data_IF_567467623865
#
_entry.id   IF_567467623865
#
_cell.length_a   1.000
_cell.length_b   1.000
_cell.length_c   1.000
_cell.angle_alpha   90.00
_cell.angle_beta   90.00
_cell.angle_gamma   90.00
#
_symmetry.space_group_name_H-M   'P 1'
#
loop_
_entity.id
_entity.type
_entity.pdbx_description
1 polymer ?
#
# COMPACT_ATOMS: atom_id res chain seq x y z
N UNK A 1 18.95 -6.30 -5.16
CA UNK A 1 19.62 -7.21 -4.05
C UNK A 1 19.39 -8.48 -5.04
N UNK A 2 20.43 -9.25 -4.40
CA UNK A 2 20.58 -10.66 -5.56
C UNK A 2 19.98 -12.01 -4.53
N UNK A 3 18.46 -11.46 -4.39
CA UNK A 3 17.65 -12.72 -3.23
C UNK A 3 16.23 -12.67 -4.08
N UNK A 4 15.68 -13.82 -4.33
CA UNK A 4 13.93 -13.72 -4.69
C UNK A 4 13.48 -13.14 -3.13
N UNK A 5 12.34 -12.37 -3.97
CA UNK A 5 11.34 -12.24 -3.05
C UNK A 5 10.76 -13.00 -1.89
N UNK A 6 10.92 -14.25 -2.08
CA UNK A 6 10.27 -15.20 -1.66
C UNK A 6 11.89 -15.28 -0.49
N UNK A 7 13.10 -15.93 -0.90
CA UNK A 7 13.66 -15.65 0.07
C UNK A 7 13.87 -14.38 1.14
N UNK A 8 13.96 -13.00 0.57
CA UNK A 8 13.70 -11.87 1.17
C UNK A 8 12.37 -11.88 2.30
N UNK A 9 11.15 -12.38 2.04
CA UNK A 9 10.18 -12.44 2.95
C UNK A 9 10.49 -13.32 3.82
N UNK A 10 10.99 -14.64 3.83
CA UNK A 10 11.64 -15.99 4.73
C UNK A 10 13.00 -15.23 5.78
N UNK A 11 13.79 -14.22 5.10
CA UNK A 11 14.50 -13.98 6.00
C UNK A 11 14.23 -13.12 7.14
N UNK A 12 13.18 -12.01 6.66
CA UNK A 12 12.72 -11.38 7.30
C UNK A 12 11.96 -12.36 8.78
N UNK A 13 11.19 -13.06 8.19
CA UNK A 13 10.61 -13.39 8.95
C UNK A 13 11.34 -14.25 10.18
N UNK A 14 12.28 -15.07 9.93
CA UNK A 14 13.20 -15.86 10.70
C UNK A 14 13.63 -14.49 11.61
N UNK A 15 14.68 -13.51 11.21
CA UNK A 15 14.31 -12.03 11.76
C UNK A 15 13.72 -11.77 13.32
N UNK A 16 12.59 -11.70 12.52
CA UNK A 16 11.46 -11.19 13.40
C UNK A 16 11.27 -12.41 14.80
N UNK A 17 11.19 -13.71 14.04
CA UNK A 17 10.90 -15.30 14.85
C UNK A 17 11.91 -14.84 16.16
N UNK A 18 13.54 -14.91 15.29
CA UNK A 18 14.71 -15.23 16.52
C UNK A 18 15.16 -13.77 17.12
N UNK A 19 14.94 -12.84 16.53
CA UNK A 19 15.81 -11.44 16.83
C UNK A 19 17.37 -11.78 16.47
N UNK A 20 17.42 -12.82 15.66
CA UNK A 20 19.09 -13.13 15.82
C UNK A 20 19.75 -13.39 14.06
N UNK A 21 20.36 -12.74 13.31
CA UNK A 21 20.78 -12.56 12.29
C UNK A 21 21.55 -13.84 12.12
N UNK A 22 22.36 -14.62 13.22
CA UNK A 22 22.96 -15.86 13.20
C UNK A 22 22.14 -17.17 12.80
N UNK A 23 21.16 -17.20 13.86
CA UNK A 23 19.93 -18.27 13.50
C UNK A 23 18.86 -17.38 12.27
N UNK A 24 19.20 -16.47 11.77
CA UNK A 24 17.94 -16.34 10.12
C UNK A 24 19.11 -17.07 9.32
N UNK A 25 20.49 -16.59 9.09
CA UNK A 25 21.70 -17.22 7.94
C UNK A 25 21.13 -18.78 8.47
N UNK A 26 21.46 -19.67 9.53
CA UNK A 26 21.40 -21.27 9.80
C UNK A 26 20.10 -21.44 9.20
N UNK A 27 18.79 -20.93 9.36
CA UNK A 27 17.77 -21.38 8.50
C UNK A 27 17.44 -21.34 7.58
N UNK A 28 18.42 -20.04 6.74
CA UNK A 28 18.45 -20.20 4.93
C UNK A 28 19.31 -20.93 4.47
N UNK A 29 20.27 -21.68 5.09
CA UNK A 29 20.90 -22.66 4.58
C UNK A 29 20.65 -23.70 4.50
N UNK A 30 19.49 -24.19 5.54
CA UNK A 30 18.85 -25.04 5.46
C UNK A 30 17.72 -25.29 4.77
N UNK A 31 16.56 -23.97 4.82
CA UNK A 31 15.93 -24.20 3.53
C UNK A 31 16.09 -23.98 1.89
N UNK A 32 17.32 -23.05 1.87
CA UNK A 32 17.79 -22.64 0.65
C UNK A 32 19.33 -23.18 0.42
N UNK A 33 19.55 -24.68 0.40
CA UNK A 33 20.74 -25.01 0.06
C UNK A 33 21.45 -24.89 -1.34
N UNK A 34 22.45 -24.52 -1.43
CA UNK A 34 23.14 -24.21 -2.59
C UNK A 34 23.08 -22.94 -2.98
N UNK A 35 22.88 -22.11 -2.59
CA UNK A 35 22.35 -20.18 -2.51
C UNK A 35 23.99 -19.78 -1.79
N UNK A 36 23.47 -18.70 -2.12
CA UNK A 36 24.58 -17.49 -1.09
C UNK A 36 24.13 -17.25 0.03
N UNK A 37 24.89 -17.23 1.38
CA UNK A 37 24.13 -16.95 2.34
C UNK A 37 24.35 -15.29 2.33
N UNK A 38 23.28 -14.83 3.09
CA UNK A 38 22.69 -13.74 3.88
C UNK A 38 23.98 -12.67 4.43
N UNK A 39 24.53 -11.99 3.63
CA UNK A 39 25.63 -11.08 5.17
C UNK A 39 24.88 -10.61 6.27
N UNK A 40 25.48 -10.23 7.21
CA UNK A 40 24.66 -9.99 8.95
C UNK A 40 23.99 -8.26 7.65
N UNK A 41 25.00 -7.56 6.94
CA UNK A 41 24.25 -6.29 6.29
C UNK A 41 23.04 -6.23 5.67
N UNK A 42 23.25 -7.61 4.82
CA UNK A 42 22.17 -7.96 4.02
C UNK A 42 20.49 -8.32 4.70
N UNK A 43 20.55 -8.91 5.92
CA UNK A 43 19.46 -8.85 7.00
C UNK A 43 18.81 -7.93 7.44
N UNK A 44 19.78 -6.95 8.17
CA UNK A 44 19.53 -5.80 8.43
C UNK A 44 18.77 -4.86 7.56
N UNK A 45 19.36 -4.61 6.21
CA UNK A 45 19.17 -3.96 5.56
C UNK A 45 17.61 -4.55 4.81
N UNK A 46 17.13 -5.37 4.26
CA UNK A 46 15.83 -6.11 4.42
C UNK A 46 15.11 -6.03 5.50
N UNK A 47 15.56 -5.88 7.06
CA UNK A 47 14.58 -5.69 8.32
C UNK A 47 13.94 -4.02 8.26
N UNK A 48 15.37 -3.22 8.31
CA UNK A 48 14.86 -1.92 7.76
C UNK A 48 13.99 -1.54 6.72
N UNK A 49 14.25 -1.86 5.59
CA UNK A 49 13.79 -1.69 4.43
C UNK A 49 11.90 -1.53 4.83
N UNK A 50 11.58 -3.18 5.11
CA UNK A 50 10.16 -3.37 5.89
C UNK A 50 9.68 -2.44 6.69
N UNK A 51 10.66 -2.65 7.77
CA UNK A 51 10.30 -1.26 8.76
C UNK A 51 10.03 -0.02 8.41
N UNK A 52 10.61 0.51 7.20
CA UNK A 52 10.47 1.85 6.80
C UNK A 52 9.68 1.79 5.65
N UNK A 53 9.19 0.69 4.97
CA UNK A 53 8.60 1.32 3.74
C UNK A 53 7.21 0.39 4.16
N UNK A 54 6.84 -0.77 4.76
CA UNK A 54 6.12 -2.16 4.71
C UNK A 54 5.98 -3.27 3.80
N UNK A 55 7.18 -2.74 2.87
CA UNK A 55 7.21 -3.67 1.41
C UNK A 55 8.27 -4.45 1.52
N UNK A 56 8.70 -5.95 1.37
CA UNK A 56 9.60 -6.52 0.67
C UNK A 56 10.63 -6.26 -0.17
N UNK A 57 9.46 -5.77 -1.70
CA UNK A 57 9.54 -5.70 -2.54
C UNK A 57 11.21 -4.57 -3.21
N UNK A 58 12.01 -4.87 -4.17
CA UNK A 58 12.93 -3.45 -4.45
C UNK A 58 11.93 -2.50 -5.06
N UNK A 59 12.76 -0.95 -4.19
CA UNK A 59 12.04 -0.22 -4.76
C UNK A 59 12.36 0.14 -6.52
N UNK A 60 11.40 0.44 -7.22
CA UNK A 60 11.83 0.22 -8.60
C UNK A 60 13.07 1.55 -8.90
N UNK A 61 13.59 1.19 -9.45
CA UNK A 61 14.59 2.43 -10.19
C UNK A 61 13.51 3.62 -10.88
N UNK A 62 13.56 4.43 -9.74
CA UNK A 62 12.84 5.67 -11.09
C UNK A 62 14.29 6.39 -12.17
N UNK A 63 13.98 6.15 -13.15
CA UNK A 63 14.97 6.44 -14.29
C UNK A 63 14.09 7.87 -14.36
N UNK A 64 14.52 9.41 -14.50
CA UNK A 64 13.79 10.21 -15.00
C UNK A 64 14.16 10.54 -16.41
N UNK A 65 13.20 10.55 -17.30
CA UNK A 65 12.90 10.62 -19.29
C UNK A 65 13.19 12.10 -19.21
N UNK A 66 14.42 12.30 -19.50
CA UNK A 66 15.11 13.66 -19.54
C UNK A 66 15.12 13.95 -21.19
N UNK A 67 13.85 13.36 -21.95
CA UNK A 67 14.09 13.78 -23.00
C UNK A 67 11.99 13.97 -23.55
N UNK A 68 11.41 13.67 -22.73
CA UNK A 68 9.66 13.52 -22.36
C UNK A 68 9.99 14.55 -21.03
N UNK A 69 9.85 16.00 -21.22
CA UNK A 69 9.87 17.22 -20.31
C UNK A 69 8.07 17.19 -20.67
N UNK A 70 7.50 17.86 -19.35
CA UNK A 70 5.95 18.63 -19.10
C UNK A 70 5.87 19.22 -20.64
N UNK A 71 6.44 20.02 -20.52
CA UNK A 71 6.43 20.54 -21.62
C UNK A 71 6.24 20.53 -23.00
N UNK A 72 7.27 19.22 -23.54
CA UNK A 72 7.05 18.49 -24.96
C UNK A 72 6.27 17.76 -24.48
N UNK A 73 5.63 16.79 -23.85
CA UNK A 73 4.70 16.66 -23.39
C UNK A 73 3.14 17.57 -24.12
N UNK A 74 2.65 18.52 -23.70
CA UNK A 74 2.61 19.49 -23.84
C UNK A 74 2.26 19.85 -25.25
N UNK A 75 3.17 20.24 -26.10
CA UNK A 75 3.14 20.42 -27.37
C UNK A 75 2.81 19.33 -28.04
N UNK A 76 3.60 18.01 -27.97
CA UNK A 76 2.77 16.96 -28.77
C UNK A 76 1.31 16.69 -28.59
N UNK A 77 0.43 16.90 -27.03
CA UNK A 77 -0.32 16.84 -26.72
C UNK A 77 -1.49 17.73 -27.94
N UNK A 78 -1.47 18.89 -27.90
CA UNK A 78 -1.71 20.05 -28.56
C UNK A 78 -1.63 19.66 -30.03
N UNK A 79 -0.73 19.57 -30.93
CA UNK A 79 -0.52 18.79 -32.36
C UNK A 79 -1.58 17.51 -32.27
N UNK A 80 -1.84 16.69 -31.27
CA UNK A 80 -2.59 15.57 -31.52
C UNK A 80 -4.20 15.78 -31.14
N UNK A 81 -4.52 16.93 -30.55
CA UNK A 81 -5.06 17.35 -30.15
C UNK A 81 -6.20 18.19 -31.53
N UNK A 82 -5.32 19.01 -31.95
CA UNK A 82 -5.51 19.93 -33.46
C UNK A 82 -5.60 18.71 -34.62
N UNK A 83 -4.86 17.52 -34.47
CA UNK A 83 -4.89 16.55 -36.03
C UNK A 83 -4.47 15.10 -35.22
N UNK A 84 -6.06 14.42 -34.74
CA UNK A 84 -5.74 13.46 -34.21
C UNK A 84 -4.85 12.68 -35.12
N UNK A 85 -5.14 12.57 -36.79
CA UNK A 85 -4.47 11.34 -37.21
C UNK A 85 -3.36 11.89 -38.21
N UNK A 86 -2.48 13.20 -37.62
CA UNK A 86 -1.27 13.24 -37.96
C UNK A 86 -0.39 11.67 -37.35
N UNK A 87 0.51 11.65 -38.70
CA UNK A 87 1.75 10.80 -38.44
C UNK A 87 2.78 11.29 -37.47
N UNK A 88 3.48 10.38 -36.92
CA UNK A 88 4.16 10.42 -35.38
C UNK A 88 5.94 10.85 -35.92
N UNK A 89 6.11 10.54 -37.19
CA UNK A 89 6.95 11.24 -38.00
C UNK A 89 7.06 12.89 -37.98
N UNK A 90 5.96 13.66 -38.38
CA UNK A 90 5.72 14.87 -38.51
C UNK A 90 5.17 15.33 -37.10
N UNK A 91 4.92 14.80 -35.70
CA UNK A 91 4.89 15.14 -34.89
C UNK A 91 6.01 15.15 -33.93
N UNK A 92 6.95 14.28 -34.53
CA UNK A 92 8.53 14.11 -34.15
C UNK A 92 9.03 15.42 -34.56
N UNK A 93 9.21 15.66 -35.91
CA UNK A 93 9.87 16.78 -36.14
C UNK A 93 9.38 18.17 -36.07
N UNK A 94 8.25 18.30 -35.73
CA UNK A 94 7.52 19.47 -35.32
C UNK A 94 7.81 19.87 -33.99
N UNK A 95 8.36 18.49 -33.03
CA UNK A 95 8.57 19.06 -31.61
C UNK A 95 9.67 18.39 -31.28
N UNK A 96 10.73 18.13 -32.30
CA UNK A 96 11.94 17.99 -31.91
C UNK A 96 12.51 17.02 -31.24
N UNK A 97 11.73 15.70 -31.28
CA UNK A 97 11.84 14.63 -30.65
C UNK A 97 11.94 13.68 -31.37
N UNK A 98 12.43 12.54 -30.84
CA UNK A 98 12.41 11.15 -32.00
C UNK A 98 11.06 10.53 -32.10
N UNK A 99 10.96 10.04 -33.20
CA UNK A 99 10.16 8.68 -33.59
C UNK A 99 9.56 8.16 -32.33
N UNK A 100 10.24 7.71 -31.72
CA UNK A 100 9.82 6.45 -30.56
C UNK A 100 9.63 7.45 -29.38
N UNK A 101 9.90 8.48 -29.00
CA UNK A 101 9.63 9.45 -28.28
C UNK A 101 8.19 9.84 -27.93
N UNK A 102 8.34 10.18 -29.56
CA UNK A 102 6.61 10.89 -29.94
C UNK A 102 5.89 9.49 -29.80
N UNK A 103 5.79 8.47 -30.09
CA UNK A 103 5.11 7.31 -29.29
C UNK A 103 4.72 7.17 -28.49
N UNK A 104 5.57 7.33 -27.26
CA UNK A 104 5.38 6.87 -25.84
C UNK A 104 4.95 7.79 -25.39
N UNK A 105 4.91 9.22 -25.70
CA UNK A 105 4.22 10.31 -25.28
C UNK A 105 2.84 9.88 -25.58
N UNK A 106 2.38 9.57 -26.79
CA UNK A 106 0.95 9.26 -27.39
C UNK A 106 0.33 8.24 -26.23
N UNK A 107 1.39 7.33 -25.90
CA UNK A 107 0.96 6.32 -25.06
C UNK A 107 0.56 6.65 -23.78
N UNK A 108 1.23 7.83 -22.99
CA UNK A 108 1.38 8.52 -21.69
C UNK A 108 0.04 9.94 -21.26
N UNK A 109 -0.28 10.33 -22.72
CA UNK A 109 -1.39 10.83 -22.35
C UNK A 109 -2.75 10.17 -22.89
N UNK A 110 -2.36 9.08 -23.38
CA UNK A 110 -4.21 8.17 -23.33
C UNK A 110 -4.06 7.49 -21.88
N UNK A 111 -2.91 7.17 -21.10
CA UNK A 111 -3.35 6.70 -19.89
C UNK A 111 -3.40 7.58 -19.14
N UNK A 112 -3.41 8.87 -19.28
CA UNK A 112 -3.91 9.86 -18.29
C UNK A 112 -5.10 10.13 -18.42
N UNK A 113 -5.84 10.43 -19.64
CA UNK A 113 -6.75 10.40 -19.90
C UNK A 113 -8.18 8.94 -19.34
N UNK A 114 -7.54 7.99 -19.06
CA UNK A 114 -8.05 6.99 -18.73
C UNK A 114 -7.95 6.99 -17.54
N UNK A 115 -7.26 7.30 -16.66
CA UNK A 115 -6.79 7.31 -15.44
C UNK A 115 -7.98 8.91 -14.70
N UNK A 116 -8.67 9.99 -15.40
CA UNK A 116 -9.20 11.00 -15.53
C UNK A 116 -10.51 10.26 -15.22
N UNK A 117 -10.95 9.50 -16.62
CA UNK A 117 -12.12 9.13 -16.74
C UNK A 117 -12.62 8.37 -15.47
N UNK A 118 -11.81 7.04 -15.25
CA UNK A 118 -11.74 6.24 -14.25
C UNK A 118 -12.66 6.79 -13.04
N UNK A 119 -11.63 8.07 -12.37
CA UNK A 119 -12.10 8.77 -11.23
C UNK A 119 -12.88 9.60 -11.52
N UNK A 120 -13.62 9.82 -12.47
CA UNK A 120 -14.85 10.66 -12.57
C UNK A 120 -15.61 9.86 -12.46
N UNK A 121 -15.70 8.36 -12.77
CA UNK A 121 -16.66 7.48 -13.19
C UNK A 121 -17.12 7.07 -11.58
N UNK A 122 -15.58 6.89 -10.25
CA UNK A 122 -15.72 6.47 -9.87
C UNK A 122 -16.52 7.57 -8.69
N UNK A 123 -16.54 9.07 -8.93
CA UNK A 123 -16.72 10.10 -8.27
C UNK A 123 -18.57 9.92 -8.20
N UNK A 124 -18.78 9.82 -9.67
CA UNK A 124 -20.74 9.79 -10.24
C UNK A 124 -20.86 8.78 -9.19
N UNK A 125 -20.54 7.40 -9.56
CA UNK A 125 -21.00 6.08 -8.31
C UNK A 125 -21.07 6.54 -6.90
N UNK A 126 -20.07 7.21 -6.48
CA UNK A 126 -19.69 7.40 -4.97
C UNK A 126 -21.46 7.81 -4.61
N UNK A 127 -21.66 8.92 -5.60
CA UNK A 127 -22.81 9.90 -5.38
C UNK A 127 -23.81 9.43 -5.43
N UNK A 128 -24.18 8.20 -6.09
CA UNK A 128 -25.42 7.99 -6.62
C UNK A 128 -26.10 6.98 -5.42
N UNK A 129 -24.30 6.00 -4.59
CA UNK A 129 -24.92 5.65 -3.81
C UNK A 129 -25.61 6.18 -2.20
N UNK A 130 -24.82 7.64 -2.35
CA UNK A 130 -25.47 8.53 -1.04
C UNK A 130 -26.93 8.56 -1.50
N UNK A 131 -27.43 9.21 -2.84
CA UNK A 131 -29.11 9.37 -2.99
C UNK A 131 -29.93 8.05 -2.78
N UNK A 132 -28.99 7.04 -2.65
CA UNK A 132 -29.54 5.93 -2.06
C UNK A 132 -30.08 5.45 -0.49
N UNK A 133 -29.60 6.38 0.35
CA UNK A 133 -29.28 6.22 1.49
C UNK A 133 -30.09 7.00 2.22
N UNK A 134 -30.53 7.97 1.65
CA UNK A 134 -31.85 8.82 2.12
C UNK A 134 -32.78 8.79 2.06
N UNK A 135 -33.96 6.78 2.04
CA UNK A 135 -34.94 6.73 2.05
C UNK A 135 -34.76 5.69 3.12
N UNK A 136 -34.03 5.94 4.22
CA UNK A 136 -34.32 5.04 5.49
C UNK A 136 -34.68 5.36 6.73
N UNK A 137 -34.57 6.96 6.57
CA UNK A 137 -34.89 7.87 7.79
C UNK A 137 -36.11 8.46 7.86
N UNK A 138 -37.44 7.52 8.20
CA UNK A 138 -38.67 8.13 8.72
C UNK A 138 -39.68 6.88 8.85
N UNK A 139 -38.99 6.70 10.34
CA UNK A 139 -40.09 5.95 11.21
C UNK A 139 -39.65 5.29 12.47
N UNK A 140 -38.95 6.70 13.16
CA UNK A 140 -38.93 6.49 15.17
C UNK A 140 -40.34 7.47 15.05
N UNK A 141 -41.25 7.23 15.82
CA UNK A 141 -42.08 7.92 17.30
C UNK A 141 -42.09 7.22 18.13
N UNK A 142 -41.68 7.30 19.31
CA UNK A 142 -42.37 7.18 20.54
C UNK A 142 -42.46 5.82 21.34
N UNK A 143 -41.74 5.27 22.45
CA UNK A 143 -42.24 5.31 23.60
C UNK A 143 -41.30 5.36 24.65
N UNK A 144 -41.51 6.86 25.28
CA UNK A 144 -40.90 6.91 26.88
C UNK A 144 -41.60 6.07 27.94
N UNK A 145 -40.92 5.96 29.01
CA UNK A 145 -41.24 5.18 30.25
C UNK A 145 -40.02 5.42 30.88
N UNK A 146 -39.76 6.34 31.47
CA UNK A 146 -39.35 6.62 33.00
C UNK A 146 -39.89 5.53 34.30
N UNK A 147 -38.93 4.78 35.42
CA UNK A 147 -39.18 5.26 36.35
C UNK A 147 -38.26 4.72 37.70
N UNK A 148 -37.81 5.31 38.29
CA UNK A 148 -36.31 5.39 39.34
C UNK A 148 -36.33 4.47 40.36
N UNK A 149 -35.47 4.67 41.06
CA UNK A 149 -35.24 3.06 41.58
C UNK A 149 -35.44 3.15 43.64
N UNK A 150 -34.78 1.78 44.41
CA UNK A 150 -33.96 2.29 45.06
C UNK A 150 -33.24 1.38 46.03
N UNK A 151 -31.94 2.03 46.47
CA UNK A 151 -30.98 1.46 47.79
C UNK A 151 -30.11 0.37 47.63
N UNK A 152 -28.93 0.48 47.99
CA UNK A 152 -27.95 0.55 48.50
C UNK A 152 -28.16 -0.50 49.80
N UNK A 153 -26.79 -1.04 49.98
CA UNK A 153 -26.05 -1.74 51.19
C UNK A 153 -24.30 -1.55 51.09
N UNK A 154 -24.03 -0.84 51.78
CA UNK A 154 -22.50 -0.69 51.85
C UNK A 154 -21.61 -1.73 52.81
N UNK A 155 -20.48 -2.55 51.99
CA UNK A 155 -19.19 -2.16 52.75
C UNK A 155 -18.46 -3.19 53.38
N UNK A 156 -17.50 -3.20 53.74
CA UNK A 156 -15.88 -3.42 53.25
C UNK A 156 -15.56 -4.68 53.69
N UNK A 157 -14.44 -5.17 53.27
CA UNK A 157 -12.94 -5.87 53.99
C UNK A 157 -11.76 -6.19 52.83
N UNK A 158 -10.98 -5.93 53.49
CA UNK A 158 -9.55 -5.96 53.04
C UNK A 158 -9.30 -7.35 52.69
N UNK A 159 -8.28 -7.56 51.37
CA UNK A 159 -6.89 -8.18 51.81
C UNK A 159 -6.24 -7.93 50.68
N UNK A 160 -4.93 -7.09 51.00
CA UNK A 160 -3.30 -7.35 50.04
C UNK A 160 -3.28 -8.88 50.07
N UNK A 161 -2.73 -8.55 48.74
CA UNK A 161 -1.45 -8.91 48.36
C UNK A 161 -1.27 -8.77 47.32
N UNK A 162 0.22 -8.66 47.25
CA UNK A 162 1.39 -8.22 46.39
C UNK A 162 1.73 -9.74 45.73
N UNK A 163 1.86 -9.39 44.34
CA UNK A 163 3.18 -9.83 43.58
C UNK A 163 3.13 -10.04 41.86
N UNK A 164 4.31 -9.71 41.45
CA UNK A 164 4.89 -9.57 40.39
C UNK A 164 4.83 -9.44 39.14
N UNK A 165 5.52 -9.07 38.21
CA UNK A 165 6.02 -9.09 37.07
C UNK A 165 5.11 -9.33 36.35
N UNK A 166 4.23 -8.13 35.60
CA UNK A 166 4.10 -7.91 33.83
C UNK A 166 4.83 -8.26 33.01
N UNK A 167 5.72 -9.21 32.70
CA UNK A 167 6.56 -8.93 31.02
C UNK A 167 5.02 -8.64 30.14
N UNK A 168 5.62 -7.71 29.33
CA UNK A 168 4.56 -7.42 28.25
C UNK A 168 5.33 -8.45 27.43
N UNK A 169 4.12 -9.43 27.05
CA UNK A 169 4.55 -10.26 25.70
C UNK A 169 3.82 -9.41 24.54
N UNK A 170 4.89 -9.71 23.42
CA UNK A 170 5.19 -9.24 22.19
C UNK A 170 4.54 -10.03 21.38
N UNK A 171 2.99 -10.27 21.66
CA UNK A 171 1.99 -11.35 20.98
C UNK A 171 0.88 -10.30 20.96
N UNK A 172 0.74 -9.79 20.61
CA UNK A 172 -0.94 -9.45 19.71
C UNK A 172 -1.02 -8.19 18.63
N UNK A 173 -0.50 -7.83 17.64
CA UNK A 173 -0.29 -7.27 16.58
C UNK A 173 -0.56 -7.67 15.71
N UNK A 174 -0.84 -9.00 14.89
CA UNK A 174 -0.55 -9.05 13.90
C UNK A 174 -1.67 -10.20 13.42
N UNK A 175 -2.48 -9.83 13.90
CA UNK A 175 -3.99 -10.86 12.61
C UNK A 175 -4.95 -9.05 12.13
N UNK A 176 -4.20 -8.23 11.05
CA UNK A 176 -5.01 -7.78 10.39
C UNK A 176 -4.63 -7.79 9.12
N UNK A 177 -3.33 -8.55 8.21
CA UNK A 177 -2.83 -8.16 7.11
C UNK A 177 -3.52 -9.58 6.15
N UNK A 178 -4.53 -10.48 6.41
CA UNK A 178 -4.89 -11.62 5.36
C UNK A 178 -6.30 -11.51 4.74
N UNK A 179 -6.69 -10.63 4.63
CA UNK A 179 -8.58 -10.81 4.46
C UNK A 179 -8.91 -9.76 3.11
N UNK A 180 -7.90 -9.53 2.57
CA UNK A 180 -8.41 -8.76 1.11
C UNK A 180 -7.03 -9.19 -0.19
N UNK A 181 -7.41 -10.37 -0.35
CA UNK A 181 -6.93 -11.75 -1.31
C UNK A 181 -8.11 -12.47 -2.03
N UNK A 182 -9.40 -12.12 -2.13
CA UNK A 182 -10.73 -12.48 -3.16
C UNK A 182 -12.02 -11.85 -2.76
N UNK A 183 -11.74 -11.07 -4.26
CA UNK A 183 -12.77 -10.28 -4.59
C UNK A 183 -12.54 -9.32 -5.71
#
# INVERSE_FOLDING_TARGET
MNYSVQQRVFMYDSYVKYSSWKKCVQKFSQKYPGFTLPSKSTIYRIVRQVHRTGTVLDKKRNRRRHVLTEEVLDDIGAQLEANPNISMRKVASQCGVSKSSAHVARILLNKQSLDCEVRSWSTMNAQHNKDNCVSADLLQDKTETQTEPPAEIADPREHEQSMTDVKMSPVDSIKVYFKTLTQ
#
